data_IF_816962811333
#
_entry.id   IF_816962811333
#
_cell.length_a   1.000
_cell.length_b   1.000
_cell.length_c   1.000
_cell.angle_alpha   90.00
_cell.angle_beta   90.00
_cell.angle_gamma   90.00
#
_symmetry.space_group_name_H-M   'P 1'
#
loop_
_entity.id
_entity.type
_entity.pdbx_description
1 polymer ?
#
# COMPACT_ATOMS: atom_id res chain seq x y z
N UNK A 1 -4.80 4.78 10.05
CA UNK A 1 -5.46 5.96 9.84
C UNK A 1 -5.43 6.91 10.55
N UNK A 2 -5.30 6.63 11.91
CA UNK A 2 -5.30 8.27 13.19
C UNK A 2 -4.15 9.08 12.80
N UNK A 3 -3.39 9.21 12.22
CA UNK A 3 -2.02 10.10 11.75
C UNK A 3 -2.64 11.01 10.75
N UNK A 4 -2.82 10.05 9.76
CA UNK A 4 -2.77 10.43 8.08
C UNK A 4 -4.26 11.45 8.69
N UNK A 5 -5.68 10.78 8.88
CA UNK A 5 -6.88 11.26 8.83
C UNK A 5 -7.09 12.63 9.30
N UNK A 6 -6.67 13.07 10.83
CA UNK A 6 -6.33 14.66 10.97
C UNK A 6 -5.42 15.43 10.06
N UNK A 7 -4.32 14.76 9.95
CA UNK A 7 -3.39 15.26 8.79
C UNK A 7 -3.77 16.37 7.50
N UNK A 8 -4.87 15.07 6.65
CA UNK A 8 -5.51 15.45 5.37
C UNK A 8 -6.60 16.33 5.84
N UNK A 9 -7.75 15.81 6.83
CA UNK A 9 -8.32 16.85 7.19
C UNK A 9 -8.39 18.65 7.62
N UNK A 10 -6.53 18.63 8.12
CA UNK A 10 -6.42 20.03 8.41
C UNK A 10 -5.84 20.55 7.04
N UNK A 11 -5.02 19.76 6.30
CA UNK A 11 -4.95 20.56 4.91
C UNK A 11 -5.98 20.83 4.26
N UNK A 12 -7.02 20.21 4.10
CA UNK A 12 -8.23 20.29 3.32
C UNK A 12 -8.92 21.46 3.37
N UNK A 13 -9.13 21.10 5.27
CA UNK A 13 -9.79 22.46 5.98
C UNK A 13 -8.78 23.62 5.55
N UNK A 14 -7.47 23.73 5.68
CA UNK A 14 -6.87 25.05 5.03
C UNK A 14 -7.07 25.67 3.73
N UNK A 15 -7.83 25.22 2.95
CA UNK A 15 -8.11 25.01 1.62
C UNK A 15 -6.99 24.80 0.66
N UNK A 16 -6.79 23.80 1.01
CA UNK A 16 -5.12 22.89 0.40
C UNK A 16 -6.22 21.38 -0.82
N UNK A 17 -5.66 22.42 -1.72
CA UNK A 17 -6.26 21.38 -3.02
C UNK A 17 -5.43 20.24 -3.51
N UNK A 18 -5.52 18.97 -4.09
CA UNK A 18 -4.67 18.26 -4.42
C UNK A 18 -5.61 17.20 -5.77
N UNK A 19 -4.92 17.00 -7.00
CA UNK A 19 -5.39 16.22 -7.50
C UNK A 19 -4.90 14.55 -7.20
N UNK A 20 -4.19 14.50 -6.50
CA UNK A 20 -3.27 13.10 -6.31
C UNK A 20 -2.95 13.54 -4.74
N UNK A 21 -2.69 11.75 -4.05
CA UNK A 21 -2.22 11.90 -2.51
C UNK A 21 -1.43 10.19 -3.01
N UNK A 22 0.10 10.26 -2.81
CA UNK A 22 0.49 8.98 -2.43
C UNK A 22 0.74 9.08 -0.92
N UNK A 23 0.09 8.11 -0.31
CA UNK A 23 0.54 8.28 1.02
C UNK A 23 1.72 7.19 1.33
N UNK A 24 2.27 6.89 2.48
CA UNK A 24 3.51 6.39 2.95
C UNK A 24 2.98 5.30 2.71
N UNK A 25 2.02 4.56 3.20
CA UNK A 25 1.18 2.74 3.22
C UNK A 25 -0.02 2.95 3.17
N UNK A 26 -0.80 1.92 2.67
CA UNK A 26 -1.98 1.79 2.68
C UNK A 26 -2.96 2.34 3.95
N UNK A 27 -2.85 1.53 4.96
CA UNK A 27 -3.26 2.30 6.36
C UNK A 27 -3.32 3.88 6.63
N UNK A 28 -2.35 5.09 5.56
CA UNK A 28 -2.85 6.49 5.52
C UNK A 28 -3.26 6.17 4.44
N UNK A 29 -3.37 5.87 3.17
CA UNK A 29 -3.89 6.11 2.00
C UNK A 29 -5.43 6.35 2.78
N UNK A 30 -5.77 5.28 3.74
CA UNK A 30 -7.27 4.87 3.64
C UNK A 30 -7.66 5.70 4.98
N UNK A 31 -6.52 6.32 5.74
CA UNK A 31 -7.02 7.31 6.62
C UNK A 31 -7.37 8.64 5.67
N UNK A 32 -6.49 9.11 4.37
CA UNK A 32 -6.81 10.25 3.67
C UNK A 32 -7.73 9.97 3.20
N UNK A 33 -8.53 8.47 2.54
CA UNK A 33 -9.63 8.52 2.03
C UNK A 33 -10.74 9.40 3.09
N UNK A 34 -10.90 8.32 4.66
CA UNK A 34 -11.49 8.57 5.06
C UNK A 34 -11.76 10.52 5.39
N UNK A 35 -10.81 11.61 5.15
CA UNK A 35 -10.88 12.77 5.79
C UNK A 35 -11.18 13.01 4.40
N UNK A 36 -11.21 12.26 3.21
CA UNK A 36 -11.72 13.29 2.06
C UNK A 36 -13.15 13.11 1.88
N UNK A 37 -13.45 12.47 2.33
CA UNK A 37 -14.94 11.45 2.33
C UNK A 37 -15.50 12.26 3.51
N UNK A 38 -14.89 12.42 4.66
CA UNK A 38 -15.75 13.29 5.77
C UNK A 38 -15.93 14.81 5.30
N UNK A 39 -14.95 15.49 4.48
CA UNK A 39 -15.15 17.12 3.95
C UNK A 39 -15.93 17.10 3.70
N UNK A 40 -16.61 16.15 2.45
CA UNK A 40 -17.56 16.16 1.71
C UNK A 40 -17.04 16.45 0.44
N UNK A 41 -16.02 16.10 0.11
CA UNK A 41 -14.81 16.32 -1.34
C UNK A 41 -15.61 15.46 -2.49
N UNK A 42 -16.73 15.91 -3.53
CA UNK A 42 -17.01 14.92 -4.49
C UNK A 42 -16.13 15.22 -5.94
N UNK A 43 -14.93 16.40 -5.97
CA UNK A 43 -14.26 16.07 -7.11
C UNK A 43 -13.24 14.81 -7.15
N UNK A 44 -12.66 14.59 -7.99
CA UNK A 44 -11.83 13.25 -7.99
C UNK A 44 -10.18 13.52 -7.61
N UNK A 45 -9.95 12.48 -6.53
CA UNK A 45 -8.62 12.68 -5.60
C UNK A 45 -8.10 11.35 -6.30
N UNK A 46 -7.13 11.43 -7.18
CA UNK A 46 -6.17 10.03 -6.85
C UNK A 46 -5.36 9.38 -5.89
N UNK A 47 -5.99 8.55 -5.19
CA UNK A 47 -5.34 7.63 -4.02
C UNK A 47 -4.19 6.66 -4.25
N UNK A 48 -3.38 6.73 -3.78
CA UNK A 48 -2.50 5.90 -4.00
C UNK A 48 -1.64 5.44 -2.49
N UNK A 49 -1.67 3.88 -2.06
CA UNK A 49 -0.79 3.52 -1.10
C UNK A 49 0.62 2.45 -1.30
N UNK A 50 1.17 1.84 -0.75
CA UNK A 50 2.35 1.33 -0.63
C UNK A 50 1.70 0.15 0.22
N UNK A 51 1.92 -1.51 0.24
CA UNK A 51 2.42 -2.45 1.38
C UNK A 51 1.46 -3.53 0.10
N UNK A 52 0.29 -3.37 0.18
CA UNK A 52 -0.74 -4.91 -0.76
C UNK A 52 -1.72 -5.04 0.46
N UNK A 53 -2.21 -4.27 1.34
CA UNK A 53 -2.62 -4.43 2.53
C UNK A 53 -3.91 -5.78 1.81
N UNK A 54 -4.75 -6.46 2.67
CA UNK A 54 -5.87 -6.83 2.93
C UNK A 54 -6.74 -5.82 2.67
N UNK A 55 -7.09 -4.41 3.87
CA UNK A 55 -8.04 -3.23 3.03
C UNK A 55 -7.91 -2.69 1.99
N UNK A 56 -6.86 -2.50 1.59
CA UNK A 56 -6.52 -1.91 0.10
C UNK A 56 -6.79 -2.95 -0.58
N UNK A 57 -6.54 -4.04 -0.63
CA UNK A 57 -7.22 -4.94 -2.03
C UNK A 57 -8.41 -5.23 -1.95
N UNK A 58 -9.01 -5.34 -1.37
CA UNK A 58 -10.61 -5.26 -0.67
C UNK A 58 -10.93 -3.20 -1.34
N UNK A 59 -10.71 -2.31 -1.25
CA UNK A 59 -10.67 -0.90 -2.01
C UNK A 59 -11.11 -1.09 -3.36
N UNK A 60 -9.61 -1.41 -3.65
CA UNK A 60 -9.89 -1.64 -5.13
C UNK A 60 -10.26 -2.51 -6.05
N UNK A 61 -10.50 -3.86 -5.16
CA UNK A 61 -12.00 -4.76 -6.06
C UNK A 61 -13.49 -4.14 -5.48
N UNK A 62 -13.54 -3.22 -4.59
CA UNK A 62 -14.91 -2.89 -4.75
C UNK A 62 -15.59 -1.57 -4.85
N UNK A 63 -14.48 -0.51 -4.65
CA UNK A 63 -14.94 1.00 -5.11
C UNK A 63 -13.91 1.36 -6.35
N UNK A 64 -14.02 2.95 -6.36
CA UNK A 64 -13.04 3.70 -7.30
C UNK A 64 -12.66 4.80 -6.39
N UNK A 65 -12.34 4.68 -5.03
CA UNK A 65 -11.99 5.33 -4.22
C UNK A 65 -10.63 5.44 -4.12
N UNK A 66 -9.70 4.26 -4.71
CA UNK A 66 -8.12 4.47 -4.40
C UNK A 66 -8.01 4.26 -5.71
N UNK A 67 -6.76 4.43 -6.68
CA UNK A 67 -6.23 4.01 -7.68
C UNK A 67 -5.02 2.66 -7.53
N UNK A 68 -4.71 2.55 -6.62
CA UNK A 68 -3.57 1.50 -6.47
C UNK A 68 -2.99 1.44 -5.52
N UNK A 69 -1.53 0.19 -4.96
CA UNK A 69 -1.05 0.28 -4.03
C UNK A 69 0.43 -0.83 -4.53
N UNK A 70 1.39 -0.32 -4.17
CA UNK A 70 2.77 -0.97 -4.60
C UNK A 70 2.68 -1.94 -3.74
N UNK A 71 2.57 -3.03 -3.81
CA UNK A 71 2.52 -4.39 -2.99
C UNK A 71 3.60 -4.71 -2.62
N UNK A 72 4.08 -5.08 -1.48
CA UNK A 72 5.38 -5.69 -0.91
C UNK A 72 5.29 -6.94 -0.33
N UNK A 73 5.82 -8.00 -0.24
CA UNK A 73 5.85 -8.90 -0.60
C UNK A 73 6.71 -9.80 0.81
N UNK A 74 5.77 -9.94 2.22
CA UNK A 74 6.93 -10.09 2.89
C UNK A 74 6.79 -11.52 3.25
N UNK A 75 6.34 -12.43 2.67
CA UNK A 75 6.21 -13.88 2.44
C UNK A 75 7.65 -14.21 1.75
N UNK A 76 7.67 -13.52 0.24
CA UNK A 76 9.20 -13.71 -0.34
C UNK A 76 10.48 -13.12 0.85
N UNK A 77 10.02 -12.31 1.37
CA UNK A 77 10.99 -11.77 1.93
C UNK A 77 11.43 -12.52 3.37
N UNK A 78 10.68 -13.55 3.69
CA UNK A 78 10.87 -14.48 4.79
C UNK A 78 11.60 -15.31 4.19
N UNK A 79 10.79 -16.04 2.90
CA UNK A 79 11.79 -16.95 1.69
C UNK A 79 12.91 -17.23 1.86
N UNK A 80 13.77 -15.72 1.55
CA UNK A 80 14.82 -15.13 0.81
C UNK A 80 15.82 -14.58 2.15
N UNK A 81 15.27 -14.44 3.51
CA UNK A 81 16.15 -15.00 5.14
C UNK A 81 16.24 -15.83 4.94
N UNK A 82 15.45 -17.06 5.22
CA UNK A 82 15.87 -18.50 5.23
C UNK A 82 16.74 -18.79 4.21
N UNK A 83 16.94 -18.67 2.98
CA UNK A 83 17.75 -19.02 1.92
C UNK A 83 19.28 -19.05 2.17
N UNK A 84 19.14 -17.08 2.34
CA UNK A 84 20.02 -16.63 3.47
C UNK A 84 21.16 -17.67 4.44
N UNK A 85 20.16 -17.81 5.33
CA UNK A 85 19.97 -18.13 6.67
C UNK A 85 20.91 -19.73 6.42
N UNK A 86 20.34 -20.59 5.50
CA UNK A 86 21.20 -22.40 4.97
C UNK A 86 22.05 -21.69 4.62
N UNK A 87 22.62 -20.75 3.37
CA UNK A 87 24.00 -20.57 2.56
C UNK A 87 24.53 -19.94 4.26
N UNK A 88 24.38 -19.30 5.03
CA UNK A 88 25.67 -18.89 6.16
C UNK A 88 25.78 -20.33 7.05
N UNK A 89 24.57 -21.03 7.11
CA UNK A 89 25.10 -22.61 7.97
C UNK A 89 25.96 -23.03 7.60
N UNK A 90 25.69 -23.55 6.18
CA UNK A 90 26.53 -24.44 5.04
C UNK A 90 28.35 -24.07 5.15
N UNK A 91 28.49 -22.60 5.16
CA UNK A 91 29.46 -21.99 5.21
C UNK A 91 29.87 -21.33 3.28
N UNK A 92 28.53 -21.22 2.66
CA UNK A 92 28.70 -20.46 1.47
C UNK A 92 29.12 -19.50 1.35
N UNK A 93 28.80 -18.97 0.24
CA UNK A 93 28.63 -17.79 -0.06
C UNK A 93 27.21 -16.94 -0.23
N UNK A 94 27.08 -15.73 0.67
CA UNK A 94 25.68 -15.12 0.44
C UNK A 94 26.29 -13.74 -0.18
N UNK A 95 24.63 -13.28 -0.56
CA UNK A 95 24.00 -11.80 -1.07
C UNK A 95 24.06 -11.04 0.12
N UNK A 96 24.84 -9.87 0.71
CA UNK A 96 24.67 -8.81 1.85
C UNK A 96 22.96 -8.09 1.51
N UNK A 97 22.68 -8.04 0.56
CA UNK A 97 21.67 -6.88 0.08
C UNK A 97 20.86 -7.58 -1.27
N UNK A 98 19.54 -8.07 -1.31
CA UNK A 98 18.57 -8.50 -1.70
C UNK A 98 17.53 -7.69 -1.96
N UNK A 99 17.44 -7.53 -3.13
CA UNK A 99 16.07 -6.50 -3.48
C UNK A 99 14.72 -7.62 -3.77
N UNK A 100 13.73 -7.42 -3.27
CA UNK A 100 12.88 -8.11 -3.36
C UNK A 100 11.88 -7.66 -4.47
N UNK A 101 11.42 -7.76 -5.61
CA UNK A 101 10.60 -7.05 -6.30
C UNK A 101 9.05 -6.72 -5.69
N UNK A 102 8.71 -5.42 -6.51
CA UNK A 102 7.21 -5.15 -5.57
C UNK A 102 5.93 -5.42 -7.22
N UNK A 103 5.20 -5.12 -6.68
CA UNK A 103 4.43 -5.08 -7.57
C UNK A 103 3.11 -4.09 -7.88
N UNK A 104 2.64 -3.21 -9.23
CA UNK A 104 1.57 -2.67 -8.94
C UNK A 104 0.49 -3.27 -8.82
N UNK A 105 -0.57 -2.84 -7.66
CA UNK A 105 -2.17 -3.67 -7.84
C UNK A 105 -2.77 -2.19 -7.73
N UNK A 106 -3.52 -2.74 -8.85
CA UNK A 106 -4.85 -1.61 -9.40
C UNK A 106 -5.81 -2.58 -9.50
N UNK A 107 -7.17 -1.35 -9.79
CA UNK A 107 -8.13 -2.34 -10.12
C UNK A 107 -8.52 -3.39 -11.42
N UNK A 108 -7.76 -2.94 -12.48
CA UNK A 108 -7.60 -3.90 -13.37
C UNK A 108 -6.79 -5.31 -13.14
N UNK A 109 -5.80 -5.31 -12.39
CA UNK A 109 -5.23 -6.20 -12.04
C UNK A 109 -5.46 -6.97 -10.49
N UNK A 110 -6.50 -6.44 -9.80
CA UNK A 110 -6.23 -7.05 -8.65
C UNK A 110 -7.53 -8.95 -8.40
N UNK A 111 -7.86 -8.87 -9.76
CA UNK A 111 -8.53 -10.42 -9.07
C UNK A 111 -7.27 -11.29 -9.87
N UNK A 112 -6.25 -11.05 -10.21
CA UNK A 112 -4.77 -12.16 -10.06
C UNK A 112 -4.25 -12.27 -8.88
N UNK A 113 -4.70 -11.70 -7.66
CA UNK A 113 -3.81 -11.60 -6.56
C UNK A 113 -5.08 -11.85 -5.20
N UNK A 114 -4.38 -12.75 -4.46
CA UNK A 114 -5.55 -13.14 -3.27
C UNK A 114 -6.09 -12.10 -2.64
N UNK A 115 -7.11 -11.23 -1.92
CA UNK A 115 -7.27 -10.42 -1.78
C UNK A 115 -7.41 -10.52 -0.24
N UNK A 116 -7.31 -11.70 0.44
CA UNK A 116 -7.77 -11.84 1.89
C UNK A 116 -6.39 -11.78 2.72
N UNK A 117 -5.08 -11.76 2.17
CA UNK A 117 -3.99 -12.00 2.33
C UNK A 117 -2.85 -10.92 2.29
N UNK A 118 -1.72 -11.26 3.27
CA UNK A 118 -0.62 -10.86 2.43
C UNK A 118 0.32 -11.41 1.56
N UNK A 119 1.45 -10.65 0.38
CA UNK A 119 1.51 -12.07 -0.29
C UNK A 119 3.55 -12.05 -0.19
#
# INVERSE_FOLDING_TARGET
TEIAMPAVRKFLQSGGNVDTLVSLNDRSAIGALAAIKEQGITHPIAIYGIDGSPDMKALLHSTDDVVGTVAQSPLKMGDRVMEVIQDMTAGKSYQKEITIPVQMMTKENIDYFDVNGWQ
#
